data_IF_605081432570
#
_entry.id   IF_605081432570
#
_cell.length_a   1.000
_cell.length_b   1.000
_cell.length_c   1.000
_cell.angle_alpha   90.00
_cell.angle_beta   90.00
_cell.angle_gamma   90.00
#
_symmetry.space_group_name_H-M   'P 1'
#
loop_
_entity.id
_entity.type
_entity.pdbx_description
1 polymer ?
#
# COMPACT_ATOMS: atom_id res chain seq x y z
N UNK A 1 -32.35 -27.81 -23.94
CA UNK A 1 -30.67 -26.79 -24.05
C UNK A 1 -30.25 -26.28 -22.93
N UNK A 2 -29.22 -26.77 -22.69
CA UNK A 2 -28.46 -26.56 -21.64
C UNK A 2 -27.83 -25.10 -21.69
N UNK A 3 -28.30 -23.74 -20.98
CA UNK A 3 -27.72 -22.82 -21.03
C UNK A 3 -26.47 -22.60 -21.26
N UNK A 4 -26.47 -22.01 -22.12
CA UNK A 4 -24.56 -21.55 -23.14
C UNK A 4 -23.97 -20.59 -22.40
N UNK A 5 -24.22 -19.77 -21.56
CA UNK A 5 -23.80 -18.45 -21.03
C UNK A 5 -23.53 -17.93 -19.26
N UNK A 6 -22.69 -19.36 -19.00
CA UNK A 6 -22.68 -19.02 -17.67
C UNK A 6 -21.42 -19.64 -17.17
N UNK A 7 -20.53 -19.42 -18.61
CA UNK A 7 -19.01 -20.28 -17.95
C UNK A 7 -17.75 -19.16 -19.08
N UNK A 8 -18.14 -17.89 -19.07
CA UNK A 8 -17.41 -17.11 -19.85
C UNK A 8 -16.91 -16.03 -18.77
N UNK A 9 -17.16 -15.88 -17.81
CA UNK A 9 -16.94 -14.67 -16.34
C UNK A 9 -16.27 -15.20 -15.40
N UNK A 10 -16.06 -17.21 -14.95
CA UNK A 10 -15.29 -17.40 -14.24
C UNK A 10 -13.79 -17.52 -14.53
N UNK A 11 -13.17 -17.13 -13.81
CA UNK A 11 -11.72 -17.45 -14.07
C UNK A 11 -11.04 -18.73 -13.89
N UNK A 12 -9.95 -19.09 -14.65
CA UNK A 12 -9.87 -20.71 -14.31
C UNK A 12 -9.41 -20.70 -13.06
N UNK A 13 -8.96 -22.06 -12.36
CA UNK A 13 -7.95 -22.10 -10.91
C UNK A 13 -6.76 -21.95 -11.06
N UNK A 14 -6.36 -21.73 -12.13
CA UNK A 14 -4.98 -21.49 -12.72
C UNK A 14 -4.76 -20.04 -12.57
N UNK A 15 -5.38 -19.29 -13.79
CA UNK A 15 -5.68 -17.74 -13.52
C UNK A 15 -6.17 -17.46 -12.04
N UNK A 16 -6.73 -17.90 -10.93
CA UNK A 16 -6.78 -17.15 -9.56
C UNK A 16 -5.83 -17.98 -9.00
N UNK A 17 -4.63 -19.02 -9.31
CA UNK A 17 -3.40 -18.84 -8.72
C UNK A 17 -2.23 -17.86 -9.28
N UNK A 18 -2.40 -17.72 -10.27
CA UNK A 18 -1.33 -17.21 -10.54
C UNK A 18 -1.84 -15.69 -10.20
N UNK A 19 -2.48 -15.24 -10.09
CA UNK A 19 -3.19 -13.94 -9.55
C UNK A 19 -2.88 -13.86 -7.84
N UNK A 20 -2.96 -14.95 -7.23
CA UNK A 20 -2.05 -15.30 -5.68
C UNK A 20 -0.49 -14.47 -5.45
N UNK A 21 -0.26 -15.64 -6.70
CA UNK A 21 1.12 -15.92 -6.43
C UNK A 21 1.68 -14.47 -6.98
N UNK A 22 1.37 -13.11 -7.68
CA UNK A 22 1.05 -11.89 -7.86
C UNK A 22 0.66 -11.12 -7.04
N UNK A 23 0.14 -11.32 -5.93
CA UNK A 23 -0.05 -11.12 -4.51
C UNK A 23 0.63 -11.46 -3.19
N UNK A 24 1.41 -12.11 -3.79
CA UNK A 24 2.71 -12.40 -3.17
C UNK A 24 4.19 -11.40 -3.46
N UNK A 25 3.87 -11.09 -4.28
CA UNK A 25 5.41 -9.71 -4.43
C UNK A 25 5.00 -8.65 -3.68
N UNK A 26 5.92 -8.04 -3.05
CA UNK A 26 6.12 -6.60 -2.29
C UNK A 26 5.48 -5.35 -3.25
N UNK A 27 4.45 -4.87 -3.07
CA UNK A 27 3.78 -3.26 -3.47
C UNK A 27 4.68 -1.91 -3.16
N UNK A 28 5.03 -1.14 -4.17
CA UNK A 28 6.49 -0.22 -3.99
C UNK A 28 5.18 0.65 -3.96
N UNK A 29 4.62 2.03 -3.09
CA UNK A 29 3.76 2.96 -3.14
C UNK A 29 4.37 4.22 -3.50
N UNK A 30 4.29 5.31 -4.15
CA UNK A 30 4.89 6.41 -4.45
C UNK A 30 4.11 7.32 -4.27
N UNK A 31 4.26 8.39 -2.73
CA UNK A 31 3.78 9.40 -2.31
C UNK A 31 4.24 10.83 -3.11
N UNK A 32 3.55 11.05 -4.58
CA UNK A 32 4.40 12.50 -5.35
C UNK A 32 3.53 13.39 -4.88
N UNK A 33 4.28 14.60 -5.45
CA UNK A 33 4.08 15.85 -4.74
C UNK A 33 4.55 16.82 -5.65
N UNK A 34 3.80 17.83 -5.97
CA UNK A 34 4.34 18.94 -7.24
C UNK A 34 5.44 19.79 -6.68
N UNK A 35 5.77 19.56 -5.74
CA UNK A 35 6.86 20.91 -5.07
C UNK A 35 7.01 20.20 -3.72
N UNK A 36 8.36 20.78 -2.80
CA UNK A 36 8.49 20.93 -1.58
C UNK A 36 7.37 21.08 -0.62
N UNK A 37 7.79 20.76 0.08
CA UNK A 37 6.51 20.87 1.52
C UNK A 37 5.32 20.43 1.58
N UNK A 38 4.99 20.24 0.28
CA UNK A 38 3.55 19.51 0.23
C UNK A 38 3.19 18.43 0.58
N UNK A 39 3.59 18.15 1.92
CA UNK A 39 3.23 16.75 2.73
C UNK A 39 3.65 15.39 2.05
N UNK A 40 4.15 15.32 0.92
CA UNK A 40 4.46 13.79 0.77
C UNK A 40 5.03 12.88 1.93
N UNK A 41 5.65 13.31 2.84
CA UNK A 41 6.49 12.64 3.72
C UNK A 41 5.69 12.13 4.96
N UNK A 42 4.92 13.28 5.22
CA UNK A 42 3.90 13.60 5.66
C UNK A 42 2.39 12.29 5.71
N UNK A 43 1.81 12.56 4.54
CA UNK A 43 1.14 11.48 4.32
C UNK A 43 1.61 9.93 4.04
N UNK A 44 3.00 9.84 3.53
CA UNK A 44 3.62 8.48 3.38
C UNK A 44 3.80 7.73 4.87
N UNK A 45 3.77 9.09 6.04
CA UNK A 45 4.19 8.41 7.68
C UNK A 45 2.36 8.05 8.25
N UNK A 46 1.77 8.97 7.82
CA UNK A 46 -0.19 8.52 7.96
C UNK A 46 -0.18 7.30 7.82
N UNK A 47 -0.30 6.99 6.49
CA UNK A 47 -0.33 5.99 6.07
C UNK A 47 0.36 4.25 6.18
N UNK A 48 1.36 4.83 6.94
CA UNK A 48 2.41 3.74 7.66
C UNK A 48 1.76 3.74 9.01
N UNK A 49 1.08 4.44 9.79
CA UNK A 49 0.76 4.66 11.36
C UNK A 49 -0.89 3.54 10.90
N UNK A 50 -1.41 3.65 9.91
CA UNK A 50 -2.81 3.31 9.74
C UNK A 50 -2.65 2.14 9.24
N UNK A 51 -1.41 1.51 8.90
CA UNK A 51 -1.34 0.21 8.36
C UNK A 51 -0.61 -0.79 9.59
N UNK A 52 -0.21 0.03 10.69
CA UNK A 52 0.57 -0.55 12.25
C UNK A 52 -0.73 -0.75 13.08
N UNK A 53 -2.19 0.25 13.03
CA UNK A 53 -3.08 0.35 13.71
C UNK A 53 -3.59 -1.01 13.21
N UNK A 54 -3.47 -1.61 11.38
CA UNK A 54 -4.41 -2.09 11.49
C UNK A 54 -3.55 -3.90 11.90
N UNK A 55 -2.40 -3.75 12.38
CA UNK A 55 -1.50 -4.77 12.55
C UNK A 55 -0.40 -5.43 11.66
N UNK A 56 -0.28 -4.57 10.68
CA UNK A 56 0.47 -4.72 10.36
C UNK A 56 1.99 -4.74 10.83
N UNK A 57 3.17 -5.41 10.67
CA UNK A 57 4.30 -4.95 11.05
C UNK A 57 5.17 -3.92 10.41
N UNK A 58 5.42 -3.04 10.56
CA UNK A 58 5.57 -1.39 10.37
C UNK A 58 7.32 -0.91 10.68
N UNK A 59 7.83 -1.06 9.61
CA UNK A 59 9.46 -0.47 9.93
C UNK A 59 9.90 0.75 9.50
N UNK A 60 10.43 1.50 9.97
CA UNK A 60 10.72 3.59 9.41
C UNK A 60 12.26 3.03 9.01
N UNK A 61 12.67 2.62 7.86
CA UNK A 61 14.03 2.30 7.26
C UNK A 61 14.83 3.97 7.24
N UNK A 62 14.69 4.81 6.53
CA UNK A 62 15.11 5.81 6.44
C UNK A 62 13.76 6.76 6.53
N UNK A 63 13.67 8.37 7.31
CA UNK A 63 12.72 9.12 7.11
C UNK A 63 13.47 10.89 7.35
N UNK A 64 13.51 11.73 6.86
CA UNK A 64 13.89 12.79 6.60
C UNK A 64 12.83 14.02 7.36
N UNK A 65 12.46 14.29 8.14
CA UNK A 65 11.27 15.30 9.02
C UNK A 65 11.65 17.16 8.35
N UNK A 66 13.14 17.36 8.03
CA UNK A 66 13.11 18.06 7.39
C UNK A 66 12.88 19.25 8.89
N UNK A 67 13.16 18.60 10.00
CA UNK A 67 12.37 19.87 11.74
C UNK A 67 11.31 20.29 11.42
N UNK A 68 10.35 19.82 10.72
CA UNK A 68 8.80 19.71 10.93
C UNK A 68 8.12 18.86 12.31
N UNK A 69 7.87 19.25 13.15
CA UNK A 69 7.45 18.64 14.36
C UNK A 69 6.34 17.97 14.34
N UNK A 70 5.39 18.10 13.15
CA UNK A 70 4.10 17.56 12.95
C UNK A 70 4.73 16.00 12.56
N UNK A 71 5.67 16.18 11.29
CA UNK A 71 5.96 15.25 10.86
C UNK A 71 7.18 14.08 11.84
N UNK A 72 7.91 15.14 12.62
CA UNK A 72 8.81 14.27 13.51
C UNK A 72 7.49 13.21 14.85
N UNK A 73 6.45 13.75 14.61
CA UNK A 73 5.82 13.29 15.96
C UNK A 73 4.83 12.13 15.33
N UNK A 74 5.15 11.72 14.18
CA UNK A 74 4.73 10.61 13.55
C UNK A 74 5.51 9.18 13.25
N UNK A 75 6.99 9.44 13.63
CA UNK A 75 7.99 8.38 13.80
C UNK A 75 8.04 8.17 14.63
N UNK A 76 7.68 8.79 16.30
CA UNK A 76 7.82 7.99 17.54
C UNK A 76 6.51 7.24 17.78
N UNK A 77 6.62 5.91 17.84
CA UNK A 77 5.54 5.30 18.05
C UNK A 77 6.12 3.23 18.10
#
# INVERSE_FOLDING_TARGET
MPDARSNETRPSPDALLEQAEREERGRLRIFLGAAPGVGKTYEMLMAGRARLADGVDVVIGIVETHGRKETLALVEG
#
